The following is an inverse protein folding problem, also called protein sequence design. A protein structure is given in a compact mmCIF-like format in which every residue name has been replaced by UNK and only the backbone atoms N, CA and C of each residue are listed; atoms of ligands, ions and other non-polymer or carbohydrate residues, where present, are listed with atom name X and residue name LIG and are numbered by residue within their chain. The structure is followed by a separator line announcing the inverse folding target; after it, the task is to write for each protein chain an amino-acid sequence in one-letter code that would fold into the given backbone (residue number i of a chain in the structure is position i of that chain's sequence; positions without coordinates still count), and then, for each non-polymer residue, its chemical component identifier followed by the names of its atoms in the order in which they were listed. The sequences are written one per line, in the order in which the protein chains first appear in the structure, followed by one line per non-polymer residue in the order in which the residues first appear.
data_IF_988107628374
#
_entry.id   IF_988107628374
#
_cell.length_a   1.000
_cell.length_b   1.000
_cell.length_c   1.000
_cell.angle_alpha   90.00
_cell.angle_beta   90.00
_cell.angle_gamma   90.00
#
_symmetry.space_group_name_H-M   'P 1'
#
loop_
_entity.id
_entity.type
_entity.pdbx_description
1 polymer ?
#
# COMPACT_ATOMS: atom_id res chain seq x y z
N UNK A 1 12.81 1.48 -5.35
CA UNK A 1 12.12 2.77 -4.47
C UNK A 1 10.55 2.76 -5.42
N UNK A 2 9.80 2.48 -5.40
CA UNK A 2 8.70 2.10 -6.51
C UNK A 2 8.26 4.26 -6.74
N UNK A 3 7.79 4.21 -7.87
CA UNK A 3 7.08 5.46 -8.58
C UNK A 3 5.41 5.41 -7.36
N UNK A 4 4.73 6.39 -7.66
CA UNK A 4 3.34 6.89 -7.18
C UNK A 4 2.69 5.45 -7.41
N UNK A 5 2.47 5.44 -8.91
CA UNK A 5 1.84 4.56 -9.59
C UNK A 5 2.20 3.10 -9.45
N UNK A 6 3.37 2.95 -9.05
CA UNK A 6 4.06 1.00 -9.51
C UNK A 6 3.13 0.83 -8.14
N UNK A 7 3.82 1.68 -6.95
CA UNK A 7 3.30 1.52 -5.77
C UNK A 7 1.67 1.50 -5.73
N UNK A 8 0.91 2.06 -6.08
CA UNK A 8 -0.77 2.54 -6.43
C UNK A 8 -0.80 1.14 -7.26
N UNK A 9 -0.41 0.34 -8.18
CA UNK A 9 -0.56 -0.97 -9.03
C UNK A 9 -0.65 -2.26 -8.08
N UNK A 10 0.98 -2.03 -7.43
CA UNK A 10 1.22 -3.52 -6.43
C UNK A 10 0.03 -3.09 -5.48
N UNK A 11 -0.49 -2.24 -4.88
CA UNK A 11 -1.32 -2.24 -3.38
C UNK A 11 -3.03 -2.63 -4.03
N UNK A 12 -3.21 -2.24 -5.41
CA UNK A 12 -4.54 -2.84 -6.09
C UNK A 12 -4.39 -3.95 -6.14
N UNK A 13 -3.21 -4.82 -6.94
CA UNK A 13 -2.68 -6.31 -7.31
C UNK A 13 -3.29 -6.93 -5.77
N UNK A 14 -2.68 -6.19 -4.71
CA UNK A 14 -2.75 -6.83 -3.46
C UNK A 14 -4.18 -7.12 -2.53
N UNK A 15 -4.90 -6.11 -2.68
CA UNK A 15 -6.27 -5.76 -2.85
C UNK A 15 -7.19 -7.00 -3.55
N UNK A 16 -6.60 -7.02 -4.66
CA UNK A 16 -7.56 -8.18 -5.25
C UNK A 16 -7.45 -9.45 -5.23
N UNK A 17 -8.41 -10.01 -4.70
CA UNK A 17 -8.88 -11.47 -3.78
C UNK A 17 -8.48 -12.61 -5.06
N UNK A 18 -7.46 -11.99 -6.46
CA UNK A 18 -7.18 -13.59 -6.94
C UNK A 18 -5.53 -13.61 -6.95
N UNK A 19 -5.21 -13.07 -6.20
CA UNK A 19 -3.82 -13.91 -5.27
C UNK A 19 -4.35 -15.19 -4.29
N UNK A 20 -2.98 -16.05 -4.55
CA UNK A 20 -2.62 -17.33 -3.60
C UNK A 20 -2.05 -16.76 -2.20
N UNK A 21 -2.25 -16.95 -1.02
CA UNK A 21 -1.64 -16.66 -0.06
C UNK A 21 -0.03 -16.46 -0.44
N UNK A 22 0.46 -16.99 -0.76
CA UNK A 22 2.09 -17.12 -1.28
C UNK A 22 2.52 -16.22 -2.38
N UNK A 23 1.64 -15.78 -3.30
CA UNK A 23 1.74 -14.90 -4.04
C UNK A 23 1.66 -12.80 -3.53
N UNK A 24 0.74 -13.52 -2.66
CA UNK A 24 0.30 -12.23 -1.41
C UNK A 24 1.46 -12.02 -0.59
N UNK A 25 2.06 -13.02 -0.07
CA UNK A 25 3.21 -12.85 0.71
C UNK A 25 4.25 -12.07 -0.05
N UNK A 26 4.53 -12.78 -0.48
CA UNK A 26 5.58 -12.17 -2.00
C UNK A 26 5.49 -10.65 -2.42
N UNK A 27 4.71 -10.22 -2.71
CA UNK A 27 4.20 -9.06 -3.26
C UNK A 27 4.16 -8.14 -2.35
N UNK A 28 3.36 -8.58 -0.53
CA UNK A 28 3.71 -7.93 0.32
C UNK A 28 5.09 -7.39 0.86
N UNK A 29 5.94 -8.46 0.76
CA UNK A 29 7.38 -8.69 1.33
C UNK A 29 8.40 -7.29 0.35
N UNK A 30 7.61 -7.66 -1.32
CA UNK A 30 8.34 -6.48 -2.71
C UNK A 30 7.92 -5.12 -1.86
N UNK A 31 6.42 -4.64 -1.81
CA UNK A 31 6.38 -3.31 -1.15
C UNK A 31 7.25 -3.01 0.22
N UNK A 32 6.90 -3.85 0.89
CA UNK A 32 7.50 -3.60 2.69
C UNK A 32 8.80 -3.31 2.04
N UNK A 33 10.22 -3.71 0.89
CA UNK A 33 11.19 -3.39 0.47
C UNK A 33 11.62 -2.02 0.32
N UNK A 34 10.42 -2.01 -0.67
CA UNK A 34 10.08 -0.51 -1.35
C UNK A 34 9.58 0.43 -0.96
N UNK A 35 9.35 0.49 0.44
CA UNK A 35 8.15 1.27 1.12
C UNK A 35 9.44 2.02 2.48
N UNK A 36 9.14 2.97 2.59
CA UNK A 36 9.94 3.70 3.83
C UNK A 36 8.88 3.59 5.29
N UNK A 37 7.65 3.78 4.80
CA UNK A 37 6.91 3.84 5.92
C UNK A 37 6.38 2.25 6.59
N UNK A 38 6.79 2.31 7.55
CA UNK A 38 6.64 1.22 8.10
C UNK A 38 4.89 0.46 8.31
N UNK A 39 4.60 1.70 8.45
CA UNK A 39 2.45 1.92 8.95
C UNK A 39 2.41 1.57 7.49
N UNK A 40 2.73 1.38 6.87
CA UNK A 40 2.05 1.36 5.42
C UNK A 40 0.89 0.47 4.85
N UNK A 41 0.67 -1.00 5.56
CA UNK A 41 0.04 -1.98 5.49
C UNK A 41 -1.06 -1.32 6.32
N UNK A 42 -1.01 -0.84 7.60
CA UNK A 42 -2.50 -0.52 8.44
C UNK A 42 -2.98 0.49 7.38
N UNK A 43 -2.37 1.55 6.60
CA UNK A 43 -3.68 2.27 5.64
C UNK A 43 -4.09 1.63 4.79
N UNK A 44 -4.09 0.36 4.49
CA UNK A 44 -5.23 -0.60 3.58
C UNK A 44 -5.85 -1.51 4.08
N UNK A 45 -5.35 -2.19 5.01
CA UNK A 45 -5.95 -3.31 5.71
C UNK A 45 -6.42 -2.69 7.19
N UNK A 46 -6.76 -1.92 7.88
CA UNK A 46 -6.91 -0.95 8.89
C UNK A 46 -7.66 0.33 8.85
N UNK A 47 -6.91 1.30 8.03
CA UNK A 47 -7.70 2.29 7.80
C UNK A 47 -8.74 2.04 6.91
N UNK A 48 -9.43 3.42 7.52
CA UNK A 48 -10.86 3.29 6.88
C UNK A 48 -10.81 5.41 6.40
N UNK A 49 -9.62 5.78 6.63
CA UNK A 49 -9.66 6.96 6.12
C UNK A 49 -9.42 7.27 4.40
N UNK A 50 -8.69 5.89 3.99
CA UNK A 50 -8.95 6.01 2.18
C UNK A 50 -9.81 5.45 2.04
N UNK A 51 -10.65 4.43 2.14
CA UNK A 51 -12.13 4.11 1.73
C UNK A 51 -13.11 5.16 1.04
N UNK A 52 -13.20 5.34 -0.25
CA UNK A 52 -14.29 6.16 -0.75
C UNK A 52 -15.50 6.10 -0.58
N UNK A 53 -16.82 6.57 -0.79
CA UNK A 53 -17.98 6.75 -1.00
C UNK A 53 -18.78 5.30 -1.43
N UNK A 54 -17.76 4.69 -2.56
CA UNK A 54 -18.10 3.14 -2.96
C UNK A 54 -17.64 2.12 -2.34
N UNK A 55 -16.95 2.21 -0.84
CA UNK A 55 -16.60 1.04 -0.28
C UNK A 55 -15.00 0.78 -0.80
N UNK A 56 -14.62 1.12 -1.84
CA UNK A 56 -13.12 1.04 -2.52
C UNK A 56 -12.66 1.60 -2.35
N UNK A 57 -11.34 1.30 -1.57
CA UNK A 57 -9.87 1.37 -1.32
C UNK A 57 -9.35 2.77 -2.08
N UNK A 58 -9.08 4.19 -2.22
CA UNK A 58 -8.26 4.82 -2.56
C UNK A 58 -6.76 4.79 -2.97
N UNK A 59 -6.19 3.93 -3.43
CA UNK A 59 -4.99 3.09 -3.46
C UNK A 59 -4.18 4.05 -4.13
N UNK A 60 -4.76 5.34 -5.14
CA UNK A 60 -3.45 6.11 -5.08
C UNK A 60 -3.39 7.52 -3.73
N UNK A 61 -4.19 7.52 -3.11
CA UNK A 61 -4.54 8.55 -1.67
C UNK A 61 -3.21 7.59 -0.84
N UNK A 62 -3.59 6.24 -0.80
CA UNK A 62 -2.50 5.27 0.36
C UNK A 62 -1.09 5.80 -0.48
N UNK A 63 -0.67 5.51 -1.66
CA UNK A 63 0.28 5.16 -2.27
C UNK A 63 1.01 6.88 -2.02
N UNK A 64 0.78 7.73 -2.59
CA UNK A 64 1.15 9.54 -2.09
C UNK A 64 1.19 9.80 -0.42
N UNK A 65 0.26 9.02 0.52
CA UNK A 65 0.85 9.05 1.83
C UNK A 65 1.95 8.16 2.01
N UNK A 66 2.03 6.85 1.99
CA UNK A 66 3.25 6.72 2.03
C UNK A 66 4.60 7.08 1.58
N UNK A 67 4.56 7.48 0.35
CA UNK A 67 5.68 8.11 -0.09
C UNK A 67 5.94 9.60 0.50
N UNK A 68 4.86 10.51 1.08
CA UNK A 68 4.95 11.79 1.69
C UNK A 68 5.94 11.18 2.86
N UNK A 69 5.90 9.89 3.08
CA UNK A 69 6.19 9.73 4.87
C UNK A 69 7.51 10.09 4.91
N UNK A 70 8.19 11.02 5.70
CA UNK A 70 9.54 11.25 5.72
C UNK A 70 10.35 10.96 6.77
N UNK A 71 11.22 9.48 7.49
CA UNK A 71 11.29 9.71 8.61
C UNK A 71 11.73 10.62 9.21
N UNK A 72 11.37 10.95 10.55
CA UNK A 72 12.02 11.51 11.12
C UNK A 72 13.40 11.37 11.94
N UNK A 73 14.60 11.61 11.26
CA UNK A 73 15.59 11.79 11.95
C UNK A 73 15.99 12.67 13.46
N UNK A 74 16.14 11.79 14.29
CA UNK A 74 16.01 11.71 15.64
C UNK A 74 17.79 11.75 15.93
#
# INVERSE_FOLDING_TARGET
MYSKKELADALERLLCSKLTEEESDELFCQISKNTLDPDWSDYIFHSTEFVRADETTDVEAVANKILAYRPIRL
#
